data_IF_045800166044
#
_entry.id   IF_045800166044
#
_cell.length_a   1.000
_cell.length_b   1.000
_cell.length_c   1.000
_cell.angle_alpha   90.00
_cell.angle_beta   90.00
_cell.angle_gamma   90.00
#
_symmetry.space_group_name_H-M   'P 1'
#
loop_
_entity.id
_entity.type
_entity.pdbx_description
1 polymer ?
#
# COMPACT_ATOMS: atom_id res chain seq x y z
N UNK A 1 10.14 3.58 -19.03
CA UNK A 1 9.41 1.93 -18.72
C UNK A 1 8.13 1.79 -17.83
N UNK A 2 7.36 0.94 -17.93
CA UNK A 2 6.42 0.82 -16.97
C UNK A 2 6.70 -0.41 -15.89
N UNK A 3 5.95 0.26 -15.07
CA UNK A 3 5.38 -0.36 -13.96
C UNK A 3 4.63 -1.77 -14.13
N UNK A 4 5.01 -2.55 -13.33
CA UNK A 4 4.23 -3.89 -13.73
C UNK A 4 2.75 -4.57 -13.27
N UNK A 5 2.29 -5.31 -13.64
CA UNK A 5 1.16 -5.24 -13.37
C UNK A 5 0.48 -5.24 -12.44
N UNK A 6 -0.71 -4.65 -11.75
CA UNK A 6 -1.31 -4.84 -10.17
C UNK A 6 -2.70 -5.16 -10.25
N UNK A 7 -2.95 -5.84 -9.45
CA UNK A 7 -4.12 -6.27 -9.26
C UNK A 7 -5.10 -5.07 -8.55
N UNK A 8 -6.67 -5.63 -8.96
CA UNK A 8 -7.86 -4.51 -8.36
C UNK A 8 -7.44 -4.12 -6.60
N UNK A 9 -6.73 -5.01 -6.23
CA UNK A 9 -7.05 -5.00 -5.18
C UNK A 9 -5.30 -4.25 -3.90
N UNK A 10 -4.63 -4.56 -5.07
CA UNK A 10 -3.39 -3.82 -4.69
C UNK A 10 -3.46 -2.33 -5.35
N UNK A 11 -4.19 -2.20 -6.44
CA UNK A 11 -4.35 -0.81 -6.60
C UNK A 11 -5.07 -0.09 -5.72
N UNK A 12 -6.23 -0.69 -5.05
CA UNK A 12 -6.76 0.24 -4.09
C UNK A 12 -5.83 0.19 -2.91
N UNK A 13 -5.12 -0.46 -2.06
CA UNK A 13 -3.84 -0.36 -1.63
C UNK A 13 -3.27 1.13 -1.95
N UNK A 14 -2.47 1.02 -3.18
CA UNK A 14 -2.10 1.67 -3.54
C UNK A 14 -2.61 3.26 -3.74
N UNK A 15 -3.45 3.32 -3.62
CA UNK A 15 -4.67 4.48 -3.45
C UNK A 15 -4.69 4.82 -2.65
N UNK A 16 -5.23 4.26 -1.68
CA UNK A 16 -5.31 4.79 -0.07
C UNK A 16 -4.27 5.06 0.39
N UNK A 17 -2.92 4.36 0.05
CA UNK A 17 -1.57 4.88 0.46
C UNK A 17 -1.37 6.49 0.41
N UNK A 18 -1.67 6.80 -0.88
CA UNK A 18 -1.67 7.79 -1.67
C UNK A 18 -2.20 9.19 -1.28
N UNK A 19 -3.75 8.61 -1.31
CA UNK A 19 -4.62 9.87 -0.37
C UNK A 19 -4.00 9.71 1.41
N UNK A 20 -3.85 8.99 1.88
CA UNK A 20 -3.86 9.21 3.08
C UNK A 20 -2.23 10.27 3.81
N UNK A 21 -1.03 9.64 2.45
CA UNK A 21 -0.11 10.78 2.38
C UNK A 21 -0.15 12.29 1.83
N UNK A 22 -1.11 12.56 1.10
CA UNK A 22 -1.11 13.31 0.85
C UNK A 22 -2.36 14.31 1.63
N UNK A 23 -3.35 13.89 2.43
CA UNK A 23 -4.15 14.43 3.48
C UNK A 23 -3.27 14.73 4.96
N UNK A 24 -2.61 13.44 5.32
CA UNK A 24 -2.11 13.82 7.03
C UNK A 24 -0.89 13.89 6.43
N UNK A 25 0.28 14.13 5.69
CA UNK A 25 1.52 14.10 5.42
C UNK A 25 2.69 12.75 5.70
N UNK A 26 1.79 11.67 5.83
CA UNK A 26 2.30 10.44 5.72
C UNK A 26 1.38 9.39 5.69
N UNK A 27 2.59 7.96 5.88
CA UNK A 27 1.38 6.82 5.54
C UNK A 27 0.27 6.07 5.93
N UNK A 28 -0.37 5.76 5.94
CA UNK A 28 -1.21 4.64 7.00
C UNK A 28 -0.57 3.75 7.64
N UNK A 29 -1.19 3.46 8.43
CA UNK A 29 -0.46 2.17 9.49
C UNK A 29 -0.88 1.00 8.54
N UNK A 30 -0.51 -0.18 8.85
CA UNK A 30 -0.99 -1.17 8.26
C UNK A 30 -2.09 -1.91 8.60
N UNK A 31 -2.47 -1.74 9.37
CA UNK A 31 -3.90 -1.82 10.63
C UNK A 31 -4.79 -1.03 9.45
N UNK A 32 -4.54 0.21 9.17
CA UNK A 32 -5.61 1.20 8.43
C UNK A 32 -5.69 0.74 7.38
N UNK A 33 -5.08 0.81 6.55
CA UNK A 33 -4.97 -0.12 5.37
C UNK A 33 -5.69 -1.41 4.80
N UNK A 34 -5.60 -2.47 6.16
CA UNK A 34 -6.08 -3.28 5.79
C UNK A 34 -7.45 -3.47 6.20
N UNK A 35 -8.32 -2.13 7.08
CA UNK A 35 -9.65 -2.07 7.14
C UNK A 35 -10.26 -1.12 6.26
N UNK A 36 -9.36 -0.47 5.21
CA UNK A 36 -9.78 0.49 4.29
C UNK A 36 -10.38 -0.36 3.37
N UNK A 37 -9.70 -1.33 2.91
CA UNK A 37 -9.67 -2.12 1.55
C UNK A 37 -9.85 -3.45 1.78
N UNK A 38 -10.70 -3.91 3.14
CA UNK A 38 -11.49 -4.71 3.39
C UNK A 38 -10.96 -6.12 3.43
N UNK A 39 -9.50 -6.40 4.08
CA UNK A 39 -9.03 -7.55 3.80
C UNK A 39 -8.87 -7.73 6.03
N UNK A 40 -9.37 -9.28 5.30
CA UNK A 40 -8.97 -9.79 7.10
C UNK A 40 -8.07 -9.86 8.04
N UNK A 41 -6.55 -10.00 7.33
CA UNK A 41 -5.52 -9.65 8.05
C UNK A 41 -4.55 -8.82 7.34
N UNK A 42 -3.63 -8.61 8.49
CA UNK A 42 -2.71 -7.70 8.08
C UNK A 42 -1.42 -8.66 6.71
N UNK A 43 -1.52 -9.77 7.49
CA UNK A 43 -0.59 -10.36 6.47
C UNK A 43 -0.91 -10.39 4.66
N UNK A 44 -2.30 -10.41 4.43
CA UNK A 44 -2.25 -10.00 3.01
C UNK A 44 -1.86 -8.94 3.25
N UNK A 45 -2.26 -7.44 3.06
CA UNK A 45 -1.60 -6.44 3.18
C UNK A 45 0.05 -6.17 3.04
N UNK A 46 0.57 -6.78 4.25
CA UNK A 46 2.36 -7.23 3.67
C UNK A 46 2.44 -7.46 2.36
N UNK A 47 2.21 -8.96 2.04
CA UNK A 47 2.06 -9.85 0.43
C UNK A 47 1.79 -9.01 -0.38
N UNK A 48 0.76 -7.75 -0.23
CA UNK A 48 0.53 -7.26 -1.24
C UNK A 48 1.57 -5.86 -1.65
N UNK A 49 2.21 -5.47 -0.33
CA UNK A 49 3.10 -4.19 -0.19
C UNK A 49 3.87 -4.87 -0.90
N UNK A 50 4.26 -5.96 -0.46
CA UNK A 50 6.01 -6.90 -1.08
C UNK A 50 6.02 -6.98 -2.44
N UNK A 51 4.03 -7.39 -3.25
CA UNK A 51 4.27 -7.61 -4.19
C UNK A 51 4.35 -6.23 -5.30
N UNK A 52 3.57 -4.87 -4.64
CA UNK A 52 3.74 -3.63 -5.33
C UNK A 52 4.79 -3.16 -5.53
N UNK A 53 5.84 -3.21 -4.21
CA UNK A 53 7.22 -2.98 -4.38
C UNK A 53 8.57 -3.49 -5.19
N UNK A 54 7.86 -4.61 -5.59
CA UNK A 54 9.13 -5.62 -6.66
C UNK A 54 8.44 -5.44 -8.06
N UNK A 55 7.05 -4.98 -7.76
CA UNK A 55 6.37 -3.96 -9.67
C UNK A 55 7.03 -2.78 -9.73
N UNK A 56 7.77 -2.12 -8.51
CA UNK A 56 8.42 -1.08 -8.68
C UNK A 56 7.71 0.36 -8.19
N UNK A 57 6.83 0.34 -7.54
CA UNK A 57 5.97 0.99 -7.18
C UNK A 57 6.29 1.47 -5.53
N UNK A 58 7.20 2.85 -5.28
CA UNK A 58 7.66 2.65 -3.82
C UNK A 58 6.65 3.13 -3.08
N UNK A 59 6.94 3.04 -2.02
CA UNK A 59 6.46 3.41 -0.01
C UNK A 59 7.00 3.97 0.87
N UNK A 60 6.85 5.28 1.10
CA UNK A 60 7.73 5.36 2.30
C UNK A 60 7.08 5.45 4.00
N UNK A 61 6.33 4.28 3.21
CA UNK A 61 5.68 4.48 4.77
C UNK A 61 6.45 3.47 6.17
N UNK A 62 7.41 2.70 5.43
CA UNK A 62 8.03 1.94 6.34
C UNK A 62 9.65 2.57 6.43
N UNK A 63 9.43 3.75 6.29
CA UNK A 63 11.00 4.26 6.97
C UNK A 63 10.97 4.35 7.81
N UNK A 64 12.20 4.53 8.61
CA UNK A 64 12.80 3.93 9.39
C UNK A 64 13.18 5.48 9.75
N UNK A 65 13.95 6.12 9.60
CA UNK A 65 14.26 6.65 9.61
C UNK A 65 15.06 6.97 10.30
#
# INVERSE_FOLDING_TARGET
MSKGTITDKQREILEYIKSQILERGFPPAVREICEAVNLKSTSSVHSHLETLERNGYDFYFSMPL
#
